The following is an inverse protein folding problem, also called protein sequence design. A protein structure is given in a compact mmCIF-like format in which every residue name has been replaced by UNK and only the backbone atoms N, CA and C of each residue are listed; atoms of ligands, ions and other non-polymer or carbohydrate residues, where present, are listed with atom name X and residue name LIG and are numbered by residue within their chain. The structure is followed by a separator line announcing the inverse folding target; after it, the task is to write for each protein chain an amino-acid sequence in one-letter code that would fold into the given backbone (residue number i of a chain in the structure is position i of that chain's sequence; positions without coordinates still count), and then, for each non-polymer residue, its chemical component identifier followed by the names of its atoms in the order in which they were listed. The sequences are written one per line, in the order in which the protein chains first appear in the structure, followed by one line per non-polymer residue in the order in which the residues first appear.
data_IF_698692387042
#
_entry.id   IF_698692387042
#
_cell.length_a   1.000
_cell.length_b   1.000
_cell.length_c   1.000
_cell.angle_alpha   90.00
_cell.angle_beta   90.00
_cell.angle_gamma   90.00
#
_symmetry.space_group_name_H-M   'P 1'
#
loop_
_entity.id
_entity.type
_entity.pdbx_description
1 polymer ?
#
# COMPACT_ATOMS: atom_id res chain seq x y z
N UNK A 1 55.35 15.90 36.48
CA UNK A 1 54.07 16.46 36.84
C UNK A 1 53.34 16.87 36.13
N UNK A 2 53.21 18.23 35.48
CA UNK A 2 52.67 19.72 34.69
C UNK A 2 52.03 18.80 33.74
N UNK A 3 53.11 18.17 32.67
CA UNK A 3 52.45 17.34 31.63
C UNK A 3 51.16 16.67 31.64
N UNK A 4 51.52 15.55 32.77
CA UNK A 4 50.30 14.79 32.88
C UNK A 4 48.93 15.57 33.07
N UNK A 5 48.88 16.52 34.18
CA UNK A 5 47.63 17.66 34.48
C UNK A 5 47.35 18.22 33.07
N UNK A 6 48.00 18.45 32.13
CA UNK A 6 47.60 19.46 31.14
C UNK A 6 46.70 18.34 30.10
N UNK A 7 47.29 17.39 29.83
CA UNK A 7 46.79 16.01 29.10
C UNK A 7 45.47 15.67 29.47
N UNK A 8 45.36 15.57 31.18
CA UNK A 8 44.13 15.39 31.93
C UNK A 8 42.71 16.74 31.75
N UNK A 9 43.12 17.93 31.55
CA UNK A 9 42.64 18.55 31.06
C UNK A 9 41.85 19.05 29.69
N UNK A 10 42.96 18.48 28.79
CA UNK A 10 42.29 18.35 27.52
C UNK A 10 41.16 17.32 26.91
N UNK A 11 41.56 16.39 27.64
CA UNK A 11 40.66 15.30 27.93
C UNK A 11 38.73 15.82 28.11
N UNK A 12 38.96 16.52 29.29
CA UNK A 12 38.12 16.78 29.55
C UNK A 12 37.21 17.69 29.06
N UNK A 13 37.56 18.55 28.24
CA UNK A 13 37.42 20.29 27.28
C UNK A 13 36.56 19.31 26.22
N UNK A 14 37.43 18.09 25.43
CA UNK A 14 37.00 17.19 24.30
C UNK A 14 35.71 16.97 24.43
N UNK A 15 35.16 16.14 26.04
CA UNK A 15 33.92 15.56 25.88
C UNK A 15 32.94 16.05 26.24
N UNK A 16 33.30 17.38 27.02
CA UNK A 16 32.33 18.54 27.54
C UNK A 16 31.85 18.77 26.00
N UNK A 17 32.79 19.08 25.40
CA UNK A 17 32.28 19.55 23.88
C UNK A 17 31.18 18.68 23.11
N UNK A 18 31.89 17.66 22.97
CA UNK A 18 31.11 16.61 22.47
C UNK A 18 29.34 16.44 23.06
N UNK A 19 29.37 16.32 24.57
CA UNK A 19 28.22 16.73 25.34
C UNK A 19 26.89 17.83 24.81
N UNK A 20 27.63 18.44 24.40
CA UNK A 20 27.04 19.93 24.29
C UNK A 20 26.39 20.03 22.81
N UNK A 21 27.20 19.29 21.90
CA UNK A 21 26.39 19.01 20.65
C UNK A 21 25.29 17.68 20.60
N UNK A 22 25.34 17.05 21.13
CA UNK A 22 24.49 15.53 21.89
C UNK A 22 23.16 16.61 21.93
N UNK A 23 23.31 17.72 22.51
CA UNK A 23 21.90 18.20 23.31
C UNK A 23 21.14 17.60 23.82
N UNK A 24 21.57 16.40 24.95
CA UNK A 24 21.15 15.72 25.46
C UNK A 24 19.96 16.60 27.30
N UNK A 25 19.16 15.87 27.02
CA UNK A 25 17.97 16.31 27.80
C UNK A 25 17.63 15.77 29.15
N UNK A 26 18.27 14.44 29.29
CA UNK A 26 18.63 13.94 31.07
C UNK A 26 19.67 14.81 31.21
N UNK A 27 19.50 15.37 31.88
CA UNK A 27 20.20 15.61 33.05
C UNK A 27 21.22 14.38 34.46
N UNK A 28 20.76 13.58 33.99
CA UNK A 28 21.30 12.49 34.96
C UNK A 28 22.43 11.79 33.90
N UNK A 29 22.49 11.46 33.10
CA UNK A 29 23.25 11.23 31.90
C UNK A 29 24.78 12.16 32.07
N UNK A 30 24.28 13.51 32.16
CA UNK A 30 25.27 14.70 32.57
C UNK A 30 26.46 14.63 33.94
N UNK A 31 26.09 13.47 34.51
CA UNK A 31 26.36 13.44 36.10
C UNK A 31 27.41 12.83 35.82
N UNK A 32 28.53 12.98 36.60
CA UNK A 32 29.62 12.01 36.70
C UNK A 32 29.24 10.44 37.68
N UNK A 33 29.09 9.25 36.78
CA UNK A 33 28.57 8.20 36.84
C UNK A 33 27.61 7.76 36.97
N UNK A 34 26.65 7.14 36.83
CA UNK A 34 24.94 6.38 37.00
C UNK A 34 24.62 6.69 38.10
N UNK A 35 23.26 7.69 37.99
CA UNK A 35 22.52 7.56 38.08
C UNK A 35 21.77 6.25 39.50
N UNK A 36 21.28 6.71 40.68
CA UNK A 36 20.73 5.61 40.98
C UNK A 36 19.53 4.67 40.14
N UNK A 37 18.18 5.50 39.19
CA UNK A 37 17.68 4.73 38.27
C UNK A 37 18.16 4.42 37.26
N UNK A 38 19.64 4.65 36.86
CA UNK A 38 20.52 4.26 35.54
C UNK A 38 21.06 3.07 35.88
N UNK A 39 21.44 3.05 36.91
CA UNK A 39 21.96 1.80 37.53
C UNK A 39 20.92 0.50 37.91
N UNK A 40 19.53 0.67 38.57
CA UNK A 40 18.72 0.05 38.43
C UNK A 40 18.21 -0.55 37.20
N UNK A 41 18.28 -0.15 36.26
CA UNK A 41 17.90 -0.16 34.72
C UNK A 41 18.98 -1.08 33.98
N UNK A 42 20.35 -0.96 34.29
CA UNK A 42 21.72 -1.84 33.94
C UNK A 42 21.37 -3.14 33.90
N UNK A 43 21.46 -3.59 32.40
CA UNK A 43 21.68 -5.12 32.34
C UNK A 43 19.87 -5.85 32.32
N UNK A 44 19.10 -4.88 32.90
CA UNK A 44 18.00 -5.55 33.07
C UNK A 44 17.21 -5.77 32.07
N UNK A 45 16.49 -6.88 31.47
CA UNK A 45 15.69 -7.38 30.40
C UNK A 45 14.20 -6.49 30.90
N UNK A 46 13.44 -5.88 29.93
CA UNK A 46 12.17 -5.72 29.89
C UNK A 46 10.95 -6.97 30.48
N UNK A 47 10.17 -6.26 31.17
CA UNK A 47 9.10 -7.36 31.70
C UNK A 47 8.79 -7.84 29.80
N UNK A 48 8.52 -6.76 29.03
CA UNK A 48 7.87 -7.26 27.54
C UNK A 48 8.94 -8.20 26.87
N UNK A 49 10.04 -8.26 27.10
CA UNK A 49 10.67 -8.99 26.74
C UNK A 49 11.35 -10.68 27.47
N UNK A 50 11.07 -10.31 28.77
CA UNK A 50 10.82 -11.98 29.73
C UNK A 50 9.16 -12.62 29.49
N UNK A 51 8.21 -11.58 29.28
CA UNK A 51 7.16 -12.30 28.72
C UNK A 51 6.84 -12.85 27.24
N UNK A 52 7.42 -12.18 26.48
CA UNK A 52 7.29 -13.06 25.27
C UNK A 52 8.41 -13.85 24.61
N UNK A 53 10.11 -13.37 25.23
CA UNK A 53 11.31 -14.33 24.65
C UNK A 53 12.07 -14.83 26.09
N UNK A 54 11.67 -14.99 27.33
CA UNK A 54 12.28 -15.70 28.71
C UNK A 54 12.79 -17.21 27.64
N UNK A 55 13.88 -17.23 28.11
CA UNK A 55 14.57 -18.52 27.78
C UNK A 55 14.96 -18.80 26.22
N UNK A 56 14.73 -17.47 25.01
CA UNK A 56 15.12 -17.58 23.90
C UNK A 56 16.17 -16.71 23.75
N UNK A 57 17.15 -16.77 23.04
CA UNK A 57 18.16 -16.24 22.94
C UNK A 57 18.65 -14.83 22.05
N UNK A 58 18.85 -13.62 22.59
CA UNK A 58 19.13 -13.19 21.73
C UNK A 58 19.38 -13.02 19.47
N UNK A 59 20.39 -14.11 19.59
CA UNK A 59 20.87 -14.66 18.05
C UNK A 59 20.05 -15.16 17.61
N UNK A 60 19.11 -16.18 18.03
CA UNK A 60 18.21 -16.44 17.75
C UNK A 60 16.73 -15.83 17.20
N UNK A 61 16.20 -15.25 18.31
CA UNK A 61 15.29 -13.97 18.40
C UNK A 61 15.85 -13.48 16.62
N UNK A 62 16.99 -12.42 16.99
CA UNK A 62 17.58 -11.76 15.99
C UNK A 62 17.13 -12.43 14.63
N UNK A 63 17.84 -13.69 14.07
CA UNK A 63 17.85 -14.51 12.78
C UNK A 63 16.31 -14.60 12.70
N UNK A 64 15.76 -14.95 13.52
CA UNK A 64 14.24 -15.39 13.34
C UNK A 64 12.65 -14.36 13.10
N UNK A 65 13.40 -13.38 13.47
CA UNK A 65 12.86 -12.14 13.22
C UNK A 65 13.14 -11.38 11.86
N UNK A 66 14.44 -11.51 11.44
CA UNK A 66 14.76 -11.42 10.33
C UNK A 66 14.52 -12.04 8.82
N UNK A 67 14.34 -13.56 9.34
CA UNK A 67 13.76 -14.16 8.33
C UNK A 67 12.05 -13.73 8.11
N UNK A 68 11.22 -13.30 9.50
CA UNK A 68 10.07 -13.06 9.39
C UNK A 68 9.82 -11.93 8.73
N UNK A 69 10.45 -11.02 8.79
CA UNK A 69 10.51 -9.60 7.86
C UNK A 69 10.80 -9.64 6.67
N UNK A 70 11.59 -10.81 6.40
CA UNK A 70 12.13 -10.81 4.87
C UNK A 70 10.70 -12.03 3.83
N UNK A 71 10.21 -12.39 4.75
CA UNK A 71 9.06 -13.67 4.15
C UNK A 71 7.98 -12.19 3.49
N UNK A 72 8.11 -10.88 4.28
CA UNK A 72 6.82 -10.35 3.73
C UNK A 72 6.93 -9.89 2.29
N UNK A 73 8.06 -9.95 1.77
CA UNK A 73 8.00 -9.77 0.80
C UNK A 73 8.07 -8.14 0.30
N UNK A 74 7.20 -7.58 -0.79
CA UNK A 74 6.99 -6.00 -1.26
C UNK A 74 6.30 -5.28 0.22
N UNK A 75 5.44 -6.29 0.83
CA UNK A 75 4.67 -5.78 2.18
C UNK A 75 5.77 -4.95 3.61
N UNK A 76 6.71 -5.38 3.57
CA UNK A 76 7.87 -4.38 4.17
C UNK A 76 8.43 -3.51 3.56
N UNK A 77 7.74 -2.98 2.12
CA UNK A 77 8.85 -1.93 1.65
C UNK A 77 8.05 -0.56 1.96
N UNK A 78 8.28 -0.48 2.94
CA UNK A 78 7.16 0.85 3.01
C UNK A 78 8.05 1.66 4.87
N UNK A 79 7.30 2.54 5.45
CA UNK A 79 8.63 2.93 6.74
C UNK A 79 8.11 2.04 7.90
N UNK A 80 7.61 1.11 8.25
CA UNK A 80 7.46 0.43 9.17
C UNK A 80 8.45 -0.77 9.32
N UNK A 81 8.77 -1.27 7.81
CA UNK A 81 9.25 -2.14 7.47
C UNK A 81 10.95 -1.96 7.88
N UNK A 82 10.91 -0.83 6.75
CA UNK A 82 12.28 0.05 6.76
C UNK A 82 12.82 -0.06 8.66
N UNK A 83 11.80 0.32 9.54
CA UNK A 83 12.02 0.85 10.65
C UNK A 83 12.42 -0.74 11.67
N UNK A 84 11.96 -1.15 11.09
CA UNK A 84 11.77 -2.86 11.50
C UNK A 84 13.18 -3.25 11.44
N UNK A 85 13.73 -3.24 10.11
CA UNK A 85 15.03 -3.62 9.72
C UNK A 85 15.86 -2.45 10.33
N UNK A 86 15.80 -1.56 10.69
CA UNK A 86 16.52 -0.53 11.27
C UNK A 86 17.13 -0.54 12.85
N UNK A 87 15.81 -1.50 13.82
CA UNK A 87 16.00 -2.42 14.65
C UNK A 87 16.75 -3.12 15.30
N UNK A 88 16.51 -4.35 13.77
CA UNK A 88 17.19 -5.24 13.99
C UNK A 88 18.72 -5.09 13.50
N UNK A 89 18.93 -3.83 12.63
CA UNK A 89 20.29 -3.42 12.62
C UNK A 89 20.97 -3.15 13.55
N UNK A 90 20.53 -2.25 14.66
CA UNK A 90 20.73 -1.40 15.88
C UNK A 90 20.83 -2.50 16.68
N UNK A 91 19.98 -3.53 16.85
CA UNK A 91 20.63 -4.81 17.77
C UNK A 91 21.51 -5.60 17.32
N UNK A 92 22.16 -5.85 15.93
CA UNK A 92 22.61 -6.98 15.58
C UNK A 92 24.36 -5.74 16.49
N UNK A 93 24.44 -4.11 15.96
CA UNK A 93 25.40 -3.82 16.28
C UNK A 93 25.85 -4.24 17.60
N UNK A 94 25.14 -3.66 18.52
CA UNK A 94 25.32 -3.35 20.22
C UNK A 94 25.32 -4.74 20.91
N UNK A 95 24.64 -6.15 19.77
CA UNK A 95 25.32 -7.43 20.27
C UNK A 95 26.80 -7.68 20.02
N UNK A 96 27.15 -7.08 18.99
CA UNK A 96 28.35 -7.04 18.49
C UNK A 96 29.66 -6.61 19.15
N UNK A 97 29.28 -5.20 19.86
CA UNK A 97 29.86 -4.38 20.81
C UNK A 97 29.70 -5.42 22.25
N UNK A 98 29.03 -6.18 22.42
CA UNK A 98 28.89 -7.07 23.75
C UNK A 98 28.30 -5.86 24.63
N UNK A 99 26.93 -4.72 24.21
CA UNK A 99 26.30 -4.47 24.89
C UNK A 99 25.67 -5.64 26.53
N UNK A 100 25.60 -4.88 27.54
CA UNK A 100 25.20 -5.74 28.68
C UNK A 100 23.85 -4.55 29.49
N UNK A 101 23.65 -3.74 28.83
CA UNK A 101 22.64 -2.59 29.42
C UNK A 101 21.24 -3.05 29.03
N UNK A 102 20.92 -3.86 27.86
CA UNK A 102 19.45 -4.09 27.78
C UNK A 102 18.87 -3.87 26.76
N UNK A 103 19.93 -2.73 25.97
CA UNK A 103 19.30 -1.99 24.34
C UNK A 103 18.93 -3.70 23.68
N UNK A 104 19.46 -4.37 23.42
CA UNK A 104 19.64 -5.21 22.47
C UNK A 104 18.45 -6.05 22.37
N UNK A 105 17.97 -6.51 23.82
CA UNK A 105 16.28 -6.81 24.05
C UNK A 105 15.33 -5.35 23.75
N UNK A 106 15.52 -4.34 23.96
CA UNK A 106 14.58 -3.53 23.61
C UNK A 106 14.09 -3.28 22.33
N UNK A 107 15.49 -3.59 21.67
CA UNK A 107 15.60 -3.23 19.85
C UNK A 107 14.95 -4.16 19.59
N UNK A 108 15.20 -5.21 20.16
CA UNK A 108 14.34 -6.77 19.22
C UNK A 108 13.36 -7.13 19.39
N UNK A 109 12.45 -6.37 20.50
CA UNK A 109 11.10 -6.01 20.73
C UNK A 109 10.73 -5.70 20.25
N UNK A 110 11.40 -4.35 19.54
CA UNK A 110 10.52 -3.04 18.64
C UNK A 110 10.90 -3.79 17.22
N UNK A 111 11.73 -4.48 17.08
CA UNK A 111 11.77 -5.33 15.48
C UNK A 111 10.68 -6.47 15.72
N UNK A 112 10.66 -7.40 16.12
CA UNK A 112 9.46 -8.00 16.45
C UNK A 112 7.90 -7.70 16.78
N UNK A 113 7.69 -6.49 17.50
CA UNK A 113 6.38 -5.76 17.47
C UNK A 113 5.76 -5.25 15.76
N UNK A 114 7.01 -4.17 14.96
CA UNK A 114 6.83 -3.91 13.64
C UNK A 114 6.41 -4.97 13.01
N UNK A 115 7.73 -6.50 12.96
CA UNK A 115 7.30 -7.22 11.94
C UNK A 115 6.00 -8.19 12.04
N UNK A 116 5.72 -8.23 13.58
CA UNK A 116 3.81 -9.08 13.61
C UNK A 116 2.71 -8.15 13.17
N UNK A 117 3.13 -6.45 13.20
CA UNK A 117 2.17 -5.74 13.00
C UNK A 117 1.95 -5.46 11.15
N UNK A 118 2.80 -5.81 10.69
CA UNK A 118 3.48 -5.94 9.33
C UNK A 118 2.46 -7.16 8.88
N UNK A 119 2.59 -8.47 9.63
CA UNK A 119 2.14 -9.81 9.20
C UNK A 119 0.57 -9.51 9.09
N UNK A 120 0.08 -9.02 10.56
CA UNK A 120 -1.83 -9.26 10.59
C UNK A 120 -2.08 -7.81 10.07
N UNK A 121 -1.58 -6.52 9.59
CA UNK A 121 -2.01 -5.58 9.15
C UNK A 121 -2.46 -5.14 10.37
N UNK A 122 -2.18 -4.94 11.60
CA UNK A 122 -2.93 -4.17 12.93
C UNK A 122 -1.76 -4.03 13.85
N UNK A 123 -1.98 -2.66 14.56
CA UNK A 123 -0.71 -2.25 15.58
C UNK A 123 0.30 -1.64 14.86
N UNK A 124 0.14 -0.98 13.78
CA UNK A 124 1.40 0.03 13.25
C UNK A 124 1.14 1.33 14.04
N UNK A 125 1.77 1.67 14.46
CA UNK A 125 1.46 2.81 15.28
C UNK A 125 3.21 3.53 14.69
N UNK A 126 2.96 4.87 14.52
CA UNK A 126 4.00 5.85 14.02
C UNK A 126 4.58 6.60 15.29
N UNK A 127 4.47 6.79 16.39
CA UNK A 127 5.34 6.74 17.19
C UNK A 127 6.70 6.08 17.70
N UNK A 128 7.70 7.14 18.45
CA UNK A 128 8.75 6.41 18.97
C UNK A 128 8.80 5.79 20.17
N UNK A 129 9.40 4.22 21.00
CA UNK A 129 9.19 3.71 21.91
C UNK A 129 9.93 4.91 22.53
N UNK A 130 9.88 5.33 23.83
CA UNK A 130 10.64 5.46 24.95
C UNK A 130 11.33 4.29 25.72
N UNK A 131 12.88 4.35 25.47
CA UNK A 131 13.37 3.07 25.66
C UNK A 131 14.18 3.23 27.44
N UNK A 132 13.86 2.78 27.81
CA UNK A 132 14.75 2.67 29.38
C UNK A 132 16.35 2.72 29.44
N UNK A 133 16.63 2.69 28.44
CA UNK A 133 18.42 2.22 28.24
C UNK A 133 18.81 3.42 27.13
N UNK A 134 17.72 4.36 26.91
CA UNK A 134 18.18 5.39 25.80
C UNK A 134 17.89 7.07 26.45
N UNK A 135 18.52 7.92 26.33
CA UNK A 135 18.32 9.61 26.77
C UNK A 135 17.91 9.92 25.62
N UNK A 136 16.94 10.77 25.44
CA UNK A 136 16.78 11.89 24.59
C UNK A 136 17.62 12.99 24.04
N UNK A 137 18.25 12.28 22.84
CA UNK A 137 19.19 13.92 22.33
C UNK A 137 19.11 14.61 21.30
N UNK A 138 19.72 15.75 20.48
CA UNK A 138 19.51 16.01 19.05
C UNK A 138 17.14 16.56 19.35
N UNK A 139 17.30 17.37 19.87
CA UNK A 139 15.60 17.81 19.11
C UNK A 139 15.35 18.59 18.18
N UNK A 140 16.32 19.02 17.74
CA UNK A 140 16.50 19.54 16.17
C UNK A 140 16.16 18.76 15.46
N UNK A 141 17.52 17.16 15.25
CA UNK A 141 17.07 16.15 14.44
C UNK A 141 15.38 15.65 14.32
N UNK A 142 15.37 15.29 15.74
CA UNK A 142 13.93 14.80 15.80
C UNK A 142 13.24 15.96 15.20
N UNK A 143 12.69 17.37 15.43
CA UNK A 143 11.76 17.87 14.75
C UNK A 143 11.89 18.14 13.22
N UNK A 144 13.38 18.03 12.73
CA UNK A 144 13.43 17.71 10.68
C UNK A 144 13.06 16.16 10.38
N UNK A 145 12.92 15.07 10.94
CA UNK A 145 12.69 14.05 10.93
C UNK A 145 10.81 14.24 11.15
N UNK A 146 10.44 14.55 11.74
CA UNK A 146 8.84 14.76 11.96
C UNK A 146 8.66 15.97 11.10
N UNK A 147 8.98 16.91 10.64
CA UNK A 147 8.85 17.71 9.46
C UNK A 147 8.49 17.22 7.76
N UNK A 148 9.77 16.32 8.00
CA UNK A 148 9.48 15.12 6.71
C UNK A 148 8.82 14.35 6.95
N UNK A 149 7.68 13.79 7.87
CA UNK A 149 6.62 12.58 7.77
C UNK A 149 5.96 13.40 7.63
N UNK A 150 5.52 14.65 7.76
CA UNK A 150 4.39 15.64 7.67
C UNK A 150 4.01 15.93 6.05
N UNK A 151 4.83 15.67 5.41
CA UNK A 151 5.04 16.00 3.88
C UNK A 151 3.66 14.78 3.36
N UNK A 152 2.71 15.48 2.87
CA UNK A 152 1.63 14.85 1.66
C UNK A 152 2.33 13.85 0.75
N UNK A 153 3.57 13.56 0.43
CA UNK A 153 4.19 13.01 -0.33
C UNK A 153 4.84 11.72 0.54
N UNK A 154 5.09 11.81 1.80
CA UNK A 154 6.03 10.83 2.71
C UNK A 154 5.38 9.17 2.54
N UNK A 155 3.85 9.68 2.17
CA UNK A 155 2.94 8.16 2.20
C UNK A 155 3.80 7.25 1.37
N UNK A 156 3.79 7.96 0.39
CA UNK A 156 4.24 7.62 -1.08
C UNK A 156 5.91 7.07 -1.68
N UNK A 157 6.67 7.98 -1.28
CA UNK A 157 7.69 8.29 -1.35
C UNK A 157 8.80 7.18 -0.30
N UNK A 158 8.59 5.85 -1.16
CA UNK A 158 9.68 4.19 -0.03
C UNK A 158 11.17 5.21 0.50
N UNK A 159 11.93 5.90 -0.08
CA UNK A 159 13.18 6.17 -0.10
C UNK A 159 13.31 7.52 1.31
N UNK A 160 12.02 8.05 0.87
CA UNK A 160 11.92 8.96 2.30
C UNK A 160 11.61 8.16 3.29
N UNK A 161 10.83 7.35 3.38
CA UNK A 161 10.11 6.50 4.85
C UNK A 161 11.52 6.06 4.90
N UNK A 162 12.13 5.32 4.29
CA UNK A 162 13.08 4.26 4.60
C UNK A 162 14.09 4.91 5.34
N UNK A 163 14.70 6.53 4.76
CA UNK A 163 15.69 7.72 5.74
C UNK A 163 15.15 8.19 7.24
N UNK A 164 13.83 8.23 6.87
CA UNK A 164 13.35 8.82 8.33
C UNK A 164 12.95 7.78 9.14
N UNK A 165 12.72 6.86 9.02
CA UNK A 165 12.38 5.51 9.95
C UNK A 165 14.02 5.30 10.76
N UNK A 166 15.20 5.16 9.35
CA UNK A 166 16.17 4.89 10.38
C UNK A 166 17.03 5.80 11.07
N UNK A 167 16.89 6.79 10.53
CA UNK A 167 17.51 8.51 11.63
C UNK A 167 16.38 8.20 12.74
N UNK A 168 15.19 8.13 12.91
CA UNK A 168 14.63 7.93 14.31
C UNK A 168 15.16 6.52 14.99
N UNK A 169 15.64 5.60 14.71
CA UNK A 169 16.36 4.27 15.02
C UNK A 169 17.84 4.82 15.86
N UNK A 170 18.22 5.31 14.73
CA UNK A 170 20.09 5.40 14.90
C UNK A 170 19.94 7.10 16.42
N UNK A 171 18.84 7.69 16.47
CA UNK A 171 18.69 8.71 17.06
C UNK A 171 18.38 8.19 18.55
N UNK A 172 17.78 7.04 18.54
CA UNK A 172 17.31 6.37 19.52
C UNK A 172 18.83 5.91 20.05
N UNK A 173 19.39 4.79 19.13
CA UNK A 173 20.33 4.39 19.48
C UNK A 173 21.62 4.93 19.54
N UNK A 174 22.07 6.43 19.51
CA UNK A 174 22.77 7.16 19.83
C UNK A 174 22.61 8.03 21.22
N UNK A 175 20.91 7.79 21.50
CA UNK A 175 20.36 8.25 22.89
C UNK A 175 21.26 6.98 23.69
N UNK A 176 21.32 5.79 23.40
CA UNK A 176 21.78 4.84 24.46
C UNK A 176 23.28 4.84 24.31
N UNK A 177 23.93 5.24 23.56
CA UNK A 177 25.51 5.26 23.67
C UNK A 177 25.49 6.27 24.39
N UNK A 178 24.68 7.86 24.56
CA UNK A 178 24.86 8.78 25.47
C UNK A 178 24.60 8.89 26.97
N UNK A 179 23.81 7.74 27.35
CA UNK A 179 22.94 7.22 28.59
C UNK A 179 23.80 6.00 29.08
N UNK A 180 24.81 5.16 28.25
CA UNK A 180 25.73 4.42 28.78
C UNK A 180 27.02 5.52 28.58
N UNK A 181 27.19 6.41 28.71
CA UNK A 181 28.33 7.63 28.87
C UNK A 181 29.18 7.21 27.28
N UNK A 182 29.31 6.58 26.45
CA UNK A 182 29.53 6.48 25.35
C UNK A 182 29.54 7.25 24.50
N UNK A 183 29.98 8.92 24.47
CA UNK A 183 29.69 10.12 24.05
C UNK A 183 30.10 9.95 22.67
N UNK A 184 31.64 9.55 22.42
CA UNK A 184 32.18 9.35 21.13
C UNK A 184 31.33 8.75 20.22
N UNK A 185 30.84 7.36 20.48
CA UNK A 185 29.93 6.38 19.53
C UNK A 185 28.69 7.33 19.20
N UNK A 186 27.87 7.64 20.47
CA UNK A 186 26.80 8.60 20.44
C UNK A 186 27.19 9.39 19.62
N UNK A 187 28.12 10.33 19.78
CA UNK A 187 28.26 11.41 18.33
C UNK A 187 28.61 11.03 16.91
N UNK A 188 29.44 9.80 16.89
CA UNK A 188 29.67 9.07 15.42
C UNK A 188 28.44 8.83 14.59
N UNK A 189 27.14 8.01 15.76
CA UNK A 189 25.68 7.69 14.93
C UNK A 189 25.13 9.19 14.70
N UNK A 190 25.26 10.37 15.44
CA UNK A 190 24.16 11.66 15.28
C UNK A 190 24.90 12.19 13.83
N UNK A 191 26.36 12.29 13.85
CA UNK A 191 26.77 12.94 12.48
C UNK A 191 26.42 12.12 11.13
N UNK A 192 26.14 10.79 11.33
CA UNK A 192 25.10 9.79 10.43
C UNK A 192 24.40 10.22 9.88
N UNK A 193 23.13 10.50 11.27
CA UNK A 193 22.20 10.82 11.36
C UNK A 193 22.05 12.59 10.13
N UNK A 194 23.24 13.24 10.67
CA UNK A 194 22.93 14.47 10.28
C UNK A 194 23.32 14.55 8.80
N UNK A 195 24.27 13.73 8.73
CA UNK A 195 24.35 13.38 7.11
C UNK A 195 23.50 13.27 5.83
N UNK A 196 22.45 12.52 6.48
CA UNK A 196 21.52 11.74 5.76
C UNK A 196 20.19 12.41 5.79
N UNK A 197 20.25 13.74 6.66
CA UNK A 197 18.96 14.69 6.72
C UNK A 197 18.93 14.90 5.58
N UNK A 198 19.70 15.96 4.47
CA UNK A 198 19.61 16.25 3.34
C UNK A 198 19.14 15.14 2.53
N UNK A 199 19.06 14.31 2.64
CA UNK A 199 19.02 12.75 1.70
C UNK A 199 17.22 12.43 1.55
N UNK A 200 16.69 12.77 2.95
CA UNK A 200 14.96 13.03 3.14
C UNK A 200 14.72 13.68 2.30
N UNK A 201 15.17 15.02 2.57
CA UNK A 201 14.50 16.20 1.71
C UNK A 201 14.21 16.01 0.00
N UNK A 202 15.53 15.17 -0.41
CA UNK A 202 16.00 15.07 -1.87
C UNK A 202 15.32 14.29 -2.04
N UNK A 203 14.75 13.25 -1.35
CA UNK A 203 14.21 12.06 -1.70
C UNK A 203 12.56 11.83 -1.94
N UNK A 204 12.12 13.15 -1.09
CA UNK A 204 11.02 14.26 -1.11
C UNK A 204 10.67 14.77 -2.20
N UNK A 205 11.43 15.20 -2.95
CA UNK A 205 11.50 16.50 -4.00
C UNK A 205 11.83 15.41 -5.12
N UNK A 206 11.99 14.49 -5.08
CA UNK A 206 12.86 13.31 -6.40
C UNK A 206 11.11 12.50 -6.62
N UNK A 207 9.99 12.55 -5.14
CA UNK A 207 8.99 11.78 -5.54
C UNK A 207 7.75 12.25 -5.90
N UNK A 208 7.54 11.75 -7.43
CA UNK A 208 6.76 11.65 -8.09
C UNK A 208 5.03 11.25 -7.76
N UNK A 209 3.94 11.69 -6.89
CA UNK A 209 3.11 11.41 -6.59
C UNK A 209 2.70 10.42 -7.81
N UNK A 210 2.43 8.95 -7.05
CA UNK A 210 1.62 8.06 -7.88
C UNK A 210 1.02 8.05 -8.98
N UNK A 211 0.92 7.94 -10.15
CA UNK A 211 -0.67 8.20 -10.66
C UNK A 211 -1.64 7.32 -10.02
N UNK A 212 -2.78 7.91 -10.04
CA UNK A 212 -3.85 7.49 -9.10
C UNK A 212 -3.75 6.03 -9.53
N UNK A 213 -3.97 5.51 -8.85
CA UNK A 213 -4.31 3.75 -9.30
C UNK A 213 -5.43 4.03 -10.26
N UNK A 214 -5.95 2.67 -10.97
CA UNK A 214 -6.72 3.04 -12.03
C UNK A 214 -8.25 2.50 -11.06
N UNK A 215 -8.64 3.83 -10.49
CA UNK A 215 -9.78 2.76 -10.13
C UNK A 215 -10.46 2.27 -10.79
N UNK A 216 -10.72 0.98 -10.28
CA UNK A 216 -11.28 -0.38 -11.08
C UNK A 216 -13.01 0.27 -11.00
N UNK A 217 -13.32 0.43 -12.19
CA UNK A 217 -14.79 1.07 -12.20
C UNK A 217 -15.43 -0.40 -11.91
N UNK A 218 -16.41 0.47 -10.74
CA UNK A 218 -17.57 -0.16 -10.74
C UNK A 218 -18.13 -0.97 -11.21
N UNK A 219 -18.10 -0.57 -12.78
CA UNK A 219 -19.12 -0.86 -14.01
C UNK A 219 -18.13 -2.26 -14.27
N UNK A 220 -18.95 -3.36 -14.45
CA UNK A 220 -18.58 -4.75 -15.01
C UNK A 220 -18.37 -4.31 -16.65
N UNK A 221 -17.13 -5.23 -17.60
CA UNK A 221 -17.29 -4.56 -18.66
C UNK A 221 -18.51 -5.27 -19.46
N UNK A 222 -19.04 -5.99 -18.86
CA UNK A 222 -20.78 -6.55 -19.48
C UNK A 222 -21.51 -6.94 -18.27
N UNK A 223 -22.86 -6.20 -18.73
CA UNK A 223 -24.33 -6.51 -17.73
C UNK A 223 -25.29 -7.25 -18.36
N UNK A 224 -25.21 -8.23 -18.28
CA UNK A 224 -27.30 -8.88 -18.39
C UNK A 224 -28.58 -8.53 -17.50
N UNK A 225 -29.08 -7.81 -18.53
CA UNK A 225 -30.76 -7.42 -18.15
C UNK A 225 -31.56 -8.79 -18.14
N UNK A 226 -31.86 -10.01 -17.46
CA UNK A 226 -33.28 -10.80 -17.61
C UNK A 226 -34.33 -10.12 -18.13
N UNK A 227 -34.90 -10.24 -19.20
CA UNK A 227 -36.25 -9.29 -19.63
C UNK A 227 -37.35 -9.75 -19.03
N UNK A 228 -37.65 -10.78 -18.46
CA UNK A 228 -38.59 -10.97 -17.93
C UNK A 228 -38.69 -10.55 -16.33
N UNK A 229 -37.15 -10.19 -15.72
CA UNK A 229 -37.26 -8.84 -15.03
C UNK A 229 -37.09 -8.01 -14.58
N UNK A 230 -36.86 -7.78 -16.17
CA UNK A 230 -36.84 -5.74 -16.88
C UNK A 230 -38.59 -5.77 -17.29
N UNK A 231 -39.02 -6.38 -17.91
CA UNK A 231 -40.24 -6.02 -18.79
C UNK A 231 -41.11 -6.99 -18.11
N UNK A 232 -42.23 -6.01 -18.65
CA UNK A 232 -43.87 -7.29 -18.06
C UNK A 232 -43.88 -7.73 -19.64
N UNK A 233 -44.38 -9.37 -19.48
CA UNK A 233 -44.59 -10.03 -20.75
C UNK A 233 -45.21 -9.56 -21.64
N UNK A 234 -44.64 -9.62 -23.29
CA UNK A 234 -45.07 -9.03 -24.73
C UNK A 234 -44.75 -7.42 -24.43
N UNK A 235 -44.12 -6.51 -23.35
CA UNK A 235 -43.74 -5.05 -23.46
C UNK A 235 -42.11 -4.96 -23.54
N UNK A 236 -42.28 -3.93 -24.42
CA UNK A 236 -40.82 -3.44 -24.51
C UNK A 236 -40.66 -1.90 -24.28
N UNK A 237 -41.44 -1.03 -23.85
CA UNK A 237 -41.96 0.48 -23.76
C UNK A 237 -41.43 0.56 -22.04
N UNK A 238 -41.23 2.08 -21.78
CA UNK A 238 -40.91 2.25 -20.21
C UNK A 238 -42.04 2.02 -19.41
N UNK A 239 -43.17 2.33 -19.69
CA UNK A 239 -44.39 1.70 -19.08
C UNK A 239 -44.73 0.80 -18.55
N UNK A 240 -44.43 -0.60 -19.70
CA UNK A 240 -44.38 -1.93 -19.26
C UNK A 240 -42.94 -2.15 -18.78
N UNK A 241 -41.74 -1.29 -17.81
CA UNK A 241 -40.75 -1.69 -17.01
C UNK A 241 -41.23 -2.12 -15.95
N UNK A 242 -40.94 -3.24 -15.08
CA UNK A 242 -41.27 -3.67 -13.85
C UNK A 242 -39.99 -3.06 -13.14
N UNK A 243 -40.69 -2.30 -11.65
CA UNK A 243 -39.63 -2.05 -10.69
C UNK A 243 -38.23 -2.57 -10.18
N UNK A 244 -37.86 -3.87 -10.35
CA UNK A 244 -36.55 -4.53 -10.27
C UNK A 244 -35.78 -3.81 -12.12
N UNK A 245 -35.95 -4.00 -12.88
CA UNK A 245 -35.30 -3.29 -14.12
C UNK A 245 -35.16 -2.22 -13.99
N UNK A 246 -35.60 -1.10 -13.25
CA UNK A 246 -36.04 0.10 -13.42
C UNK A 246 -35.05 0.59 -11.79
N UNK A 247 -34.61 -0.06 -10.92
CA UNK A 247 -33.73 0.17 -9.75
C UNK A 247 -32.75 -0.55 -10.42
N UNK A 248 -32.37 -1.79 -11.17
CA UNK A 248 -31.13 -1.92 -11.75
C UNK A 248 -30.13 -0.91 -12.77
N UNK A 249 -31.10 -0.20 -13.88
CA UNK A 249 -31.15 1.09 -14.34
C UNK A 249 -30.95 2.07 -13.97
N UNK A 250 -31.33 2.59 -12.63
CA UNK A 250 -31.21 3.71 -11.95
C UNK A 250 -29.70 3.29 -10.94
N UNK A 251 -29.41 2.55 -10.88
CA UNK A 251 -27.92 2.02 -9.92
C UNK A 251 -26.53 2.51 -11.00
N UNK A 252 -27.03 1.45 -12.50
CA UNK A 252 -26.35 1.87 -13.28
C UNK A 252 -25.87 3.39 -14.11
N UNK A 253 -27.13 4.18 -14.08
CA UNK A 253 -27.16 5.59 -14.12
C UNK A 253 -26.01 6.31 -13.11
N UNK A 254 -26.28 6.06 -11.87
CA UNK A 254 -25.27 6.77 -10.74
C UNK A 254 -23.80 6.05 -11.03
N UNK A 255 -23.86 4.88 -11.24
CA UNK A 255 -22.68 4.51 -11.56
C UNK A 255 -21.63 4.75 -12.40
N UNK A 256 -22.17 4.78 -13.96
CA UNK A 256 -21.72 6.20 -15.53
C UNK A 256 -21.66 7.01 -15.09
N UNK A 257 -22.16 7.73 -13.83
CA UNK A 257 -21.99 9.52 -13.50
C UNK A 257 -20.51 9.74 -12.85
N UNK A 258 -20.33 8.42 -12.27
CA UNK A 258 -19.00 8.78 -11.24
C UNK A 258 -18.23 7.72 -12.11
N UNK A 259 -18.18 6.82 -13.22
CA UNK A 259 -16.73 6.61 -14.01
C UNK A 259 -16.73 6.97 -15.35
N UNK A 260 -15.36 7.80 -14.95
CA UNK A 260 -14.63 8.77 -15.90
C UNK A 260 -14.36 7.62 -17.24
N UNK A 261 -14.04 6.57 -16.96
CA UNK A 261 -13.30 5.36 -18.12
C UNK A 261 -14.52 4.95 -19.25
N UNK A 262 -15.79 4.33 -19.38
CA UNK A 262 -16.44 4.45 -20.27
C UNK A 262 -16.68 5.19 -21.25
N UNK A 263 -16.37 5.13 -22.37
CA UNK A 263 -16.49 5.85 -24.00
C UNK A 263 -17.66 5.58 -24.65
N UNK A 264 -18.29 4.41 -24.29
CA UNK A 264 -19.07 4.29 -25.13
C UNK A 264 -20.13 3.03 -24.71
N UNK A 265 -21.43 2.75 -24.82
CA UNK A 265 -22.15 1.66 -24.01
C UNK A 265 -22.94 0.85 -26.03
N UNK A 266 -22.91 0.08 -25.70
CA UNK A 266 -23.56 -1.27 -26.52
C UNK A 266 -24.68 -1.93 -25.55
N UNK A 267 -26.35 -1.53 -26.61
CA UNK A 267 -27.33 -2.46 -25.50
C UNK A 267 -27.78 -3.36 -26.70
N UNK A 268 -27.68 -4.63 -26.57
CA UNK A 268 -27.97 -5.69 -27.36
C UNK A 268 -29.30 -6.27 -27.03
N UNK A 269 -30.38 -6.43 -27.70
CA UNK A 269 -31.76 -6.90 -26.70
C UNK A 269 -31.56 -8.62 -27.54
N UNK A 270 -31.99 -9.95 -26.84
CA UNK A 270 -32.10 -11.05 -27.08
C UNK A 270 -33.64 -11.56 -27.20
N UNK A 271 -34.24 -12.42 -27.64
CA UNK A 271 -35.51 -13.09 -27.45
C UNK A 271 -34.65 -14.66 -27.32
N UNK A 272 -35.55 -15.22 -26.83
CA UNK A 272 -35.98 -17.10 -26.99
C UNK A 272 -35.84 -17.26 -28.56
N UNK A 273 -36.03 -18.42 -29.20
CA UNK A 273 -36.57 -19.44 -30.47
C UNK A 273 -38.08 -19.06 -30.33
N UNK A 274 -39.16 -19.03 -29.46
CA UNK A 274 -40.61 -19.06 -29.73
C UNK A 274 -41.02 -17.60 -30.40
N UNK A 275 -42.09 -17.71 -31.27
CA UNK A 275 -42.61 -16.74 -32.35
C UNK A 275 -41.75 -16.82 -33.52
N UNK A 276 -42.11 -15.96 -34.61
CA UNK A 276 -41.17 -15.64 -35.95
C UNK A 276 -40.46 -14.73 -35.70
N UNK A 277 -39.18 -15.27 -36.55
CA UNK A 277 -37.94 -14.01 -36.69
C UNK A 277 -38.37 -12.88 -36.61
N UNK A 278 -39.24 -12.03 -37.33
CA UNK A 278 -39.76 -11.03 -37.55
C UNK A 278 -40.11 -10.32 -36.49
N UNK A 279 -41.22 -10.75 -35.57
CA UNK A 279 -41.47 -10.44 -34.44
C UNK A 279 -40.17 -10.52 -33.29
N UNK A 280 -39.59 -11.47 -33.34
CA UNK A 280 -38.30 -11.65 -32.39
C UNK A 280 -37.49 -10.65 -32.28
N UNK A 281 -36.81 -10.46 -33.83
CA UNK A 281 -36.07 -8.70 -33.94
C UNK A 281 -36.50 -7.77 -33.63
N UNK A 282 -37.80 -7.21 -34.38
CA UNK A 282 -38.37 -5.90 -33.59
C UNK A 282 -38.56 -5.89 -32.49
N UNK A 283 -39.16 -6.96 -31.41
CA UNK A 283 -39.69 -6.88 -30.05
C UNK A 283 -38.02 -6.45 -29.20
N UNK A 284 -37.34 -7.48 -29.86
CA UNK A 284 -35.80 -7.45 -29.41
C UNK A 284 -34.89 -6.10 -29.44
N UNK A 285 -35.35 -5.23 -30.45
CA UNK A 285 -34.91 -4.13 -31.22
C UNK A 285 -35.63 -3.05 -30.18
N UNK A 286 -36.77 -3.06 -29.77
CA UNK A 286 -37.62 -1.87 -29.11
C UNK A 286 -37.04 -2.09 -27.67
N UNK A 287 -37.13 -3.27 -26.64
CA UNK A 287 -36.41 -3.33 -25.66
C UNK A 287 -35.24 -2.99 -25.59
N UNK A 288 -34.41 -3.26 -26.32
CA UNK A 288 -32.73 -2.36 -26.67
C UNK A 288 -32.94 -1.17 -26.33
N UNK A 289 -33.83 -0.68 -27.67
CA UNK A 289 -34.04 1.18 -27.33
C UNK A 289 -34.81 1.70 -26.67
N UNK A 290 -35.29 0.99 -26.16
CA UNK A 290 -35.80 1.47 -24.29
C UNK A 290 -34.60 1.47 -23.43
N UNK A 291 -34.14 0.90 -23.28
CA UNK A 291 -33.09 0.68 -22.05
C UNK A 291 -31.74 1.62 -22.87
N UNK A 292 -31.83 1.81 -23.70
CA UNK A 292 -30.85 2.69 -24.26
C UNK A 292 -31.41 4.26 -23.74
N UNK A 293 -32.67 4.76 -24.34
CA UNK A 293 -33.80 5.57 -24.15
C UNK A 293 -33.46 6.35 -22.49
N UNK A 294 -33.86 5.42 -21.36
CA UNK A 294 -33.73 5.27 -20.40
C UNK A 294 -32.44 5.74 -19.38
N UNK A 295 -31.48 5.20 -20.07
CA UNK A 295 -30.16 5.42 -19.95
C UNK A 295 -29.94 6.89 -19.92
N UNK A 296 -30.31 7.31 -21.43
CA UNK A 296 -30.36 8.50 -21.48
C UNK A 296 -30.97 9.83 -21.16
N UNK A 297 -32.26 9.61 -20.87
CA UNK A 297 -33.25 10.20 -19.67
C UNK A 297 -32.89 10.06 -18.28
N UNK A 298 -31.57 9.49 -17.74
CA UNK A 298 -31.43 9.26 -16.71
C UNK A 298 -29.98 10.65 -16.48
N UNK A 299 -29.84 10.89 -17.66
CA UNK A 299 -28.47 11.88 -17.52
C UNK A 299 -27.01 11.06 -18.12
N UNK A 300 -27.35 10.02 -18.59
CA UNK A 300 -26.20 9.41 -19.32
C UNK A 300 -25.49 10.18 -20.98
N UNK A 301 -24.11 10.89 -20.64
CA UNK A 301 -23.98 11.25 -21.73
C UNK A 301 -22.84 10.91 -22.51
N UNK A 302 -22.84 9.23 -21.83
CA UNK A 302 -21.57 8.63 -23.21
C UNK A 302 -22.69 8.13 -24.12
N UNK A 303 -21.66 7.90 -25.37
CA UNK A 303 -22.73 7.59 -26.68
C UNK A 303 -23.08 5.86 -26.18
N UNK A 304 -24.77 5.93 -26.70
CA UNK A 304 -25.15 4.72 -26.72
C UNK A 304 -25.80 4.28 -28.07
N UNK A 305 -25.36 2.85 -28.51
CA UNK A 305 -25.90 2.20 -29.51
C UNK A 305 -26.78 1.26 -28.79
N UNK A 306 -28.12 0.91 -29.56
CA UNK A 306 -28.76 -0.20 -29.91
C UNK A 306 -29.05 -0.73 -30.71
N UNK A 307 -29.57 -2.37 -30.16
CA UNK A 307 -29.77 -2.91 -31.60
C UNK A 307 -30.59 -4.55 -31.09
N UNK A 308 -31.61 -5.16 -32.12
CA UNK A 308 -32.10 -6.24 -31.71
C UNK A 308 -31.24 -7.17 -32.17
N UNK A 309 -31.16 -8.40 -31.69
CA UNK A 309 -30.58 -9.52 -32.15
C UNK A 309 -31.37 -10.50 -32.39
N UNK A 310 -32.87 -10.53 -32.02
CA UNK A 310 -33.74 -11.27 -31.60
C UNK A 310 -33.50 -12.64 -31.37
N UNK A 311 -33.22 -14.23 -32.04
CA UNK A 311 -33.20 -15.29 -31.49
C UNK A 311 -31.44 -16.16 -31.37
N UNK A 312 -30.87 -15.18 -32.05
CA UNK A 312 -29.34 -15.30 -32.16
C UNK A 312 -29.13 -15.51 -30.80
N UNK A 313 -27.82 -15.94 -30.75
CA UNK A 313 -26.66 -16.13 -30.07
C UNK A 313 -27.52 -16.51 -28.48
N UNK A 314 -27.99 -18.02 -28.65
CA UNK A 314 -28.45 -17.90 -27.49
C UNK A 314 -27.39 -18.61 -26.46
N UNK A 315 -27.90 -18.39 -25.23
CA UNK A 315 -27.15 -18.90 -23.68
C UNK A 315 -27.28 -20.05 -23.45
N UNK A 316 -28.74 -20.80 -23.83
CA UNK A 316 -29.51 -22.14 -23.34
C UNK A 316 -30.00 -22.29 -24.70
N UNK A 317 -29.51 -24.27 -24.68
CA UNK A 317 -30.48 -24.90 -25.56
C UNK A 317 -31.56 -25.78 -24.78
N UNK A 318 -32.91 -25.52 -24.97
CA UNK A 318 -34.02 -26.75 -24.53
C UNK A 318 -34.59 -27.23 -25.25
N UNK A 319 -34.84 -28.50 -24.84
CA UNK A 319 -35.56 -29.45 -25.67
C UNK A 319 -36.54 -30.42 -24.90
N UNK A 320 -37.33 -29.62 -23.99
CA UNK A 320 -38.44 -29.95 -23.02
C UNK A 320 -39.70 -30.22 -24.29
N UNK A 321 -40.17 -31.39 -23.94
CA UNK A 321 -41.70 -31.36 -24.31
C UNK A 321 -42.47 -30.86 -24.18
N UNK A 322 -43.23 -30.69 -22.80
CA UNK A 322 -43.57 -29.88 -22.18
C UNK A 322 -43.56 -28.01 -22.14
N UNK A 323 -44.60 -27.57 -22.61
CA UNK A 323 -45.00 -26.11 -22.88
C UNK A 323 -44.09 -24.81 -22.14
N UNK A 324 -44.36 -25.74 -20.79
CA UNK A 324 -44.30 -24.66 -19.60
C UNK A 324 -42.72 -24.72 -19.41
N UNK A 325 -42.28 -25.71 -19.17
CA UNK A 325 -40.93 -26.61 -19.09
C UNK A 325 -40.53 -25.48 -19.88
N UNK A 326 -40.48 -25.78 -21.17
CA UNK A 326 -39.55 -25.34 -22.06
C UNK A 326 -39.42 -23.74 -22.30
N UNK A 327 -40.42 -23.01 -22.07
CA UNK A 327 -40.43 -21.66 -21.10
C UNK A 327 -39.85 -20.88 -19.92
N UNK A 328 -40.27 -21.94 -19.09
CA UNK A 328 -38.91 -21.53 -18.01
C UNK A 328 -37.54 -22.24 -18.53
N UNK A 329 -37.24 -22.80 -18.99
CA UNK A 329 -35.97 -23.45 -19.65
C UNK A 329 -34.99 -22.70 -20.44
N UNK A 330 -35.97 -21.52 -21.63
CA UNK A 330 -35.87 -20.79 -22.21
C UNK A 330 -35.38 -19.25 -21.98
N UNK A 331 -36.02 -18.97 -20.59
CA UNK A 331 -35.72 -17.28 -19.69
C UNK A 331 -34.18 -17.23 -20.20
N UNK A 332 -33.59 -17.58 -19.99
CA UNK A 332 -32.37 -16.84 -19.65
C UNK A 332 -31.85 -16.29 -21.44
N UNK A 333 -32.68 -16.61 -22.33
CA UNK A 333 -32.44 -16.13 -23.95
C UNK A 333 -32.77 -15.12 -24.15
N UNK A 334 -33.81 -14.37 -23.21
CA UNK A 334 -34.28 -13.85 -23.13
C UNK A 334 -34.07 -12.10 -21.95
N UNK A 335 -32.77 -11.52 -22.65
CA UNK A 335 -32.50 -10.63 -21.98
C UNK A 335 -31.97 -9.34 -22.97
N UNK A 336 -31.75 -8.57 -21.98
CA UNK A 336 -30.91 -7.22 -22.87
C UNK A 336 -29.54 -7.25 -22.28
N UNK A 337 -28.28 -7.65 -23.11
CA UNK A 337 -26.67 -6.93 -22.77
C UNK A 337 -26.67 -5.44 -23.24
N UNK A 338 -25.50 -5.31 -21.86
CA UNK A 338 -24.57 -3.83 -22.31
C UNK A 338 -23.42 -4.08 -21.66
N UNK A 339 -22.85 -3.87 -23.20
CA UNK A 339 -21.59 -3.95 -23.05
C UNK A 339 -20.73 -2.44 -23.02
N UNK A 340 -19.56 -2.23 -21.91
CA UNK A 340 -19.49 -0.74 -21.76
C UNK A 340 -17.73 -0.81 -22.39
N UNK A 341 -17.61 0.15 -23.45
CA UNK A 341 -16.56 0.56 -24.11
C UNK A 341 -15.57 1.01 -23.34
N UNK A 342 -14.24 0.90 -23.15
CA UNK A 342 -13.45 1.58 -22.31
C UNK A 342 -12.25 2.68 -23.68
N UNK A 343 -11.83 3.16 -23.11
CA UNK A 343 -10.62 3.76 -23.24
C UNK A 343 -9.34 2.67 -23.33
N UNK A 344 -9.22 2.13 -24.48
CA UNK A 344 -7.92 1.57 -24.87
C UNK A 344 -6.93 1.79 -23.92
N UNK A 345 -6.24 1.68 -23.19
CA UNK A 345 -5.10 1.75 -22.44
C UNK A 345 -3.70 1.34 -24.14
N UNK A 346 -2.86 2.26 -24.42
CA UNK A 346 -1.85 2.08 -25.14
C UNK A 346 -0.98 1.11 -24.73
N UNK A 347 -1.47 -0.42 -24.83
CA UNK A 347 -0.96 -1.53 -25.02
C UNK A 347 0.47 -1.50 -25.77
N UNK A 348 1.49 -0.36 -26.16
CA UNK A 348 2.53 -0.32 -26.99
C UNK A 348 3.21 -2.09 -27.48
N UNK A 349 2.60 -2.09 -28.61
CA UNK A 349 2.95 -3.06 -29.49
C UNK A 349 4.36 -3.32 -29.47
N UNK A 350 5.32 -4.67 -28.92
CA UNK A 350 6.35 -4.55 -29.52
C UNK A 350 6.78 -4.58 -30.57
N UNK A 351 7.61 -3.70 -31.21
CA UNK A 351 8.26 -3.54 -32.03
C UNK A 351 8.83 -4.89 -32.82
N UNK A 352 7.83 -5.40 -33.30
CA UNK A 352 8.77 -6.79 -34.40
C UNK A 352 9.85 -6.29 -34.88
N UNK A 353 10.94 -6.61 -34.65
CA UNK A 353 12.47 -6.32 -35.00
C UNK A 353 11.92 -6.99 -36.52
N UNK A 354 12.13 -6.37 -37.59
CA UNK A 354 12.32 -6.44 -39.07
C UNK A 354 13.73 -7.34 -39.14
N UNK A 355 14.11 -8.39 -39.70
CA UNK A 355 14.78 -9.31 -40.19
C UNK A 355 15.94 -8.38 -41.10
N UNK A 356 16.78 -7.77 -40.69
CA UNK A 356 17.74 -7.31 -41.81
C UNK A 356 18.14 -8.07 -42.93
N UNK A 357 18.11 -7.90 -44.26
CA UNK A 357 18.46 -8.76 -45.27
C UNK A 357 19.64 -8.94 -45.60
N UNK A 358 20.55 -9.78 -45.70
CA UNK A 358 21.55 -9.57 -46.11
C UNK A 358 22.32 -9.01 -47.44
N UNK A 359 23.21 -7.99 -47.15
CA UNK A 359 23.56 -7.57 -48.97
C UNK A 359 24.27 -8.41 -49.58
N UNK A 360 24.12 -8.65 -50.69
CA UNK A 360 24.97 -9.76 -51.78
C UNK A 360 26.09 -8.90 -52.18
N UNK A 361 27.05 -9.27 -51.63
CA UNK A 361 28.68 -8.54 -51.82
C UNK A 361 28.93 -8.89 -53.54
N UNK A 362 28.77 -8.41 -54.42
CA UNK A 362 29.12 -8.12 -56.05
C UNK A 362 31.08 -8.12 -56.05
N UNK A 363 31.17 -9.20 -56.31
CA UNK A 363 32.34 -8.87 -56.41
C UNK A 363 32.53 -8.58 -58.11
N UNK A 364 33.68 -7.71 -58.22
CA UNK A 364 34.43 -7.36 -59.51
C UNK A 364 35.74 -6.50 -59.51
#
# INVERSE_FOLDING_TARGET
LIAIALAAMLAGCSSSATRDRLQIQDPTVLQTGFSATQSQAAGAVTPQWIAAYGGVRNATLLSTVQTRLNALGERKNNYFGAKAQCWLNAARDERSGHDGWGFVEEALVQADHLTAALETGQGLAVDNPTLRTSATIRPDLWKQVMAAKTSPLFAQCQEAQRLAACSEVELIHAGHEAWARNFNESQRLVDGVERGMPGIGAALEACTPAAPAPVASPIPQKMTLQADATFQFDRSDVAGMLPAGKTKLDQLIRDLQQAGDVTGIRVEGYTDRLGSDSYNRQLSAKRAETVRRYLQSGGVKTPITSRGRGKDDPVVQCNERNRQALIECLAPNRRVELDFLRSSEHTSAPRSHMPTQPQEQRQQ
#
